data_IF_048998188376
#
_entry.id   IF_048998188376
#
_cell.length_a   1.000
_cell.length_b   1.000
_cell.length_c   1.000
_cell.angle_alpha   90.00
_cell.angle_beta   90.00
_cell.angle_gamma   90.00
#
_symmetry.space_group_name_H-M   'P 1'
#
loop_
_entity.id
_entity.type
_entity.pdbx_description
1 polymer ?
#
# COMPACT_ATOMS: atom_id res chain seq x y z
N UNK A 1 -18.37 -30.63 -1.98
CA UNK A 1 -18.32 -29.25 -2.31
C UNK A 1 -17.97 -28.31 -0.78
N UNK A 2 -16.79 -28.22 -1.14
CA UNK A 2 -15.84 -27.01 0.00
C UNK A 2 -16.88 -25.96 -0.27
N UNK A 3 -17.70 -25.62 0.51
CA UNK A 3 -17.67 -23.77 0.54
C UNK A 3 -16.68 -23.53 1.38
N UNK A 4 -15.66 -22.77 0.46
CA UNK A 4 -14.72 -21.56 1.41
C UNK A 4 -15.35 -21.32 2.22
N UNK A 5 -15.72 -21.11 3.38
CA UNK A 5 -16.24 -19.86 4.39
C UNK A 5 -15.75 -18.69 3.92
N UNK A 6 -16.16 -17.73 3.53
CA UNK A 6 -15.60 -16.18 3.28
C UNK A 6 -15.12 -15.72 4.74
N UNK A 7 -13.59 -16.39 5.19
CA UNK A 7 -12.74 -15.31 5.50
C UNK A 7 -12.73 -14.24 7.12
N UNK A 8 -12.35 -14.54 7.57
CA UNK A 8 -12.05 -13.83 9.21
C UNK A 8 -12.04 -11.85 9.00
N UNK A 9 -12.05 -11.48 7.57
CA UNK A 9 -11.91 -10.18 7.04
C UNK A 9 -12.31 -9.44 7.31
N UNK A 10 -13.60 -9.68 7.08
CA UNK A 10 -14.64 -8.51 7.92
C UNK A 10 -14.34 -7.77 9.03
N UNK A 11 -14.67 -8.81 10.55
CA UNK A 11 -14.32 -8.13 11.96
C UNK A 11 -12.68 -7.77 11.79
N UNK A 12 -11.78 -8.17 11.45
CA UNK A 12 -10.57 -7.47 10.75
C UNK A 12 -10.29 -5.80 10.34
N UNK A 13 -11.50 -5.49 9.02
CA UNK A 13 -11.51 -4.48 9.05
C UNK A 13 -12.19 -3.58 9.61
N UNK A 14 -12.88 -4.13 10.29
CA UNK A 14 -13.97 -3.49 11.26
C UNK A 14 -13.11 -2.58 12.45
N UNK A 15 -12.27 -3.88 12.87
CA UNK A 15 -11.14 -3.44 13.95
C UNK A 15 -10.58 -2.62 13.27
N UNK A 16 -9.90 -2.71 12.49
CA UNK A 16 -8.66 -1.46 11.68
C UNK A 16 -9.59 -0.23 11.85
N UNK A 17 -10.60 -0.31 11.31
CA UNK A 17 -11.76 1.76 11.30
C UNK A 17 -11.61 1.56 12.60
N UNK A 18 -11.89 0.90 13.48
CA UNK A 18 -12.45 1.09 14.89
C UNK A 18 -11.57 1.76 15.82
N UNK A 19 -10.26 1.27 15.07
CA UNK A 19 -8.57 1.97 15.60
C UNK A 19 -8.57 3.35 15.41
N UNK A 20 -8.74 3.67 13.81
CA UNK A 20 -8.82 4.91 13.09
C UNK A 20 -9.65 5.88 13.57
N UNK A 21 -11.27 5.48 14.03
CA UNK A 21 -12.05 6.00 14.65
C UNK A 21 -11.56 6.74 15.86
N UNK A 22 -10.97 5.39 16.75
CA UNK A 22 -10.45 5.79 18.07
C UNK A 22 -9.22 7.30 18.24
N UNK A 23 -8.34 6.71 17.48
CA UNK A 23 -6.99 7.68 17.06
C UNK A 23 -7.95 9.51 16.42
N UNK A 24 -8.86 9.38 16.03
CA UNK A 24 -9.73 10.78 15.76
C UNK A 24 -10.28 11.09 16.64
N UNK A 25 -10.66 10.12 18.22
CA UNK A 25 -11.36 10.93 19.02
C UNK A 25 -12.35 10.42 19.78
N UNK A 26 -13.09 9.65 17.77
CA UNK A 26 -14.52 9.17 17.86
C UNK A 26 -14.76 8.30 18.79
N UNK A 27 -16.35 8.02 19.47
CA UNK A 27 -17.01 7.05 20.28
C UNK A 27 -17.76 6.35 19.31
N UNK A 28 -18.05 5.14 19.41
CA UNK A 28 -18.53 3.79 18.83
C UNK A 28 -19.63 4.51 17.92
N UNK A 29 -20.38 5.17 18.68
CA UNK A 29 -21.51 5.88 18.74
C UNK A 29 -21.71 6.84 17.09
N UNK A 30 -20.87 8.41 18.09
CA UNK A 30 -20.15 9.39 16.64
C UNK A 30 -19.84 8.56 15.41
N UNK A 31 -19.19 7.86 15.50
CA UNK A 31 -18.69 6.38 14.66
C UNK A 31 -19.68 6.17 13.87
N UNK A 32 -20.70 5.93 14.33
CA UNK A 32 -21.70 5.07 13.88
C UNK A 32 -22.68 6.08 13.12
N UNK A 33 -22.92 7.27 13.81
CA UNK A 33 -23.65 8.28 13.46
C UNK A 33 -23.23 8.61 11.85
N UNK A 34 -21.95 8.89 12.47
CA UNK A 34 -21.24 9.54 11.14
C UNK A 34 -21.54 9.00 9.45
N UNK A 35 -21.09 7.70 9.51
CA UNK A 35 -21.21 6.33 8.97
C UNK A 35 -23.15 6.84 8.49
N UNK A 36 -24.01 7.27 9.12
CA UNK A 36 -25.76 7.28 8.71
C UNK A 36 -25.95 6.12 9.66
N UNK A 37 -25.69 5.50 10.34
CA UNK A 37 -25.98 4.32 10.87
C UNK A 37 -26.35 4.28 12.33
N UNK A 38 -26.98 3.52 12.46
CA UNK A 38 -27.82 3.22 14.16
C UNK A 38 -26.60 2.90 15.11
N UNK A 39 -25.94 2.85 15.92
CA UNK A 39 -25.46 2.19 17.09
C UNK A 39 -25.31 0.62 17.27
N UNK A 40 -26.55 0.10 17.28
CA UNK A 40 -27.07 -1.07 17.34
C UNK A 40 -26.79 -1.49 16.22
N UNK A 41 -26.55 -1.13 14.73
CA UNK A 41 -26.09 -2.04 13.72
C UNK A 41 -24.86 -2.13 13.85
N UNK A 42 -24.00 -0.92 14.02
CA UNK A 42 -22.71 -1.44 14.32
C UNK A 42 -22.27 -2.50 15.28
N UNK A 43 -23.08 -2.60 16.25
CA UNK A 43 -22.66 -3.54 17.62
C UNK A 43 -23.15 -4.79 16.89
N UNK A 44 -24.20 -5.05 16.37
CA UNK A 44 -24.39 -6.23 15.59
C UNK A 44 -23.55 -6.98 14.27
N UNK A 45 -23.03 -5.77 13.63
CA UNK A 45 -22.28 -5.82 12.43
C UNK A 45 -20.84 -6.50 12.87
N UNK A 46 -20.40 -6.32 14.15
CA UNK A 46 -18.98 -6.58 14.61
C UNK A 46 -19.31 -8.52 15.17
N UNK A 47 -20.69 -8.52 15.21
CA UNK A 47 -21.12 -9.81 15.12
C UNK A 47 -21.13 -10.85 14.05
N UNK A 48 -21.61 -9.97 13.18
CA UNK A 48 -22.09 -10.76 11.81
C UNK A 48 -21.21 -10.99 10.81
N UNK A 49 -20.98 -12.26 10.06
CA UNK A 49 -20.08 -12.33 9.05
C UNK A 49 -20.60 -11.70 7.83
N UNK A 50 -21.32 -10.64 7.70
CA UNK A 50 -21.19 -10.00 6.40
C UNK A 50 -22.12 -8.84 6.30
N UNK A 51 -22.00 -7.84 5.36
CA UNK A 51 -21.98 -6.22 5.39
C UNK A 51 -22.64 -5.87 4.15
N UNK A 52 -22.86 -4.66 3.63
CA UNK A 52 -23.00 -4.31 2.27
C UNK A 52 -21.84 -3.63 1.94
N UNK A 53 -21.38 -3.67 0.70
CA UNK A 53 -20.32 -2.45 0.40
C UNK A 53 -20.69 -0.77 1.22
N UNK A 54 -22.31 -0.82 0.56
CA UNK A 54 -21.53 1.10 0.82
C UNK A 54 -21.90 1.02 2.56
N UNK A 55 -22.41 0.11 3.46
CA UNK A 55 -22.21 0.14 4.89
C UNK A 55 -20.67 0.10 4.99
N UNK A 56 -19.78 -0.44 4.90
CA UNK A 56 -18.39 -0.64 4.82
C UNK A 56 -17.81 0.44 4.19
N UNK A 57 -18.13 1.80 3.20
CA UNK A 57 -17.52 2.23 2.47
C UNK A 57 -18.11 3.70 3.36
N UNK A 58 -19.36 3.55 3.59
CA UNK A 58 -19.63 4.41 5.02
C UNK A 58 -19.00 5.04 6.11
N UNK A 59 -18.52 3.38 6.68
CA UNK A 59 -17.79 3.29 7.52
C UNK A 59 -16.12 3.86 7.63
N UNK A 60 -15.61 3.32 6.67
CA UNK A 60 -14.97 4.21 6.01
C UNK A 60 -14.56 5.29 5.89
N UNK A 61 -15.50 5.93 4.99
CA UNK A 61 -15.27 7.58 5.01
C UNK A 61 -15.43 8.16 6.21
N UNK A 62 -16.13 8.06 7.11
CA UNK A 62 -16.76 8.24 8.62
C UNK A 62 -15.07 8.51 9.70
N UNK A 63 -13.91 8.07 9.57
CA UNK A 63 -12.51 7.94 9.69
C UNK A 63 -12.05 8.39 8.73
N UNK A 64 -12.60 8.85 7.52
CA UNK A 64 -11.43 9.36 6.38
C UNK A 64 -10.62 8.44 5.61
N UNK A 65 -10.75 7.09 5.71
CA UNK A 65 -10.34 5.92 4.80
C UNK A 65 -11.29 5.74 3.87
N UNK A 66 -10.71 4.91 3.00
CA UNK A 66 -11.19 4.29 1.45
C UNK A 66 -11.16 2.85 1.42
N UNK A 67 -11.93 2.19 0.62
CA UNK A 67 -11.55 0.97 0.74
C UNK A 67 -11.32 0.88 -0.44
N UNK A 68 -10.54 0.05 -0.92
CA UNK A 68 -9.67 0.19 -2.24
C UNK A 68 -9.99 -2.08 -2.76
N UNK A 69 -9.82 -1.79 -3.99
CA UNK A 69 -9.82 -3.47 -4.60
C UNK A 69 -7.62 -3.57 -4.95
N UNK A 70 -7.41 -4.16 -4.38
CA UNK A 70 -5.89 -4.26 -4.30
C UNK A 70 -5.80 -5.97 -4.95
N UNK A 71 -4.96 -6.12 -5.79
CA UNK A 71 -4.26 -7.66 -6.27
C UNK A 71 -4.38 -8.64 -5.26
N UNK A 72 -4.50 -9.81 -5.53
CA UNK A 72 -4.20 -10.86 -4.44
C UNK A 72 -2.55 -10.89 -4.15
N UNK A 73 -2.13 -10.49 -5.33
CA UNK A 73 -0.30 -10.44 -4.88
C UNK A 73 0.36 -9.11 -4.27
N UNK A 74 -1.09 -8.43 -4.03
CA UNK A 74 -0.58 -7.05 -2.73
C UNK A 74 0.38 -7.76 -2.08
N UNK A 75 1.31 -6.38 -1.45
CA UNK A 75 2.56 -7.14 -0.29
C UNK A 75 1.44 -6.68 0.79
N UNK A 76 1.76 -7.73 1.70
CA UNK A 76 1.32 -7.11 3.71
C UNK A 76 1.89 -5.66 3.75
N UNK A 77 1.51 -5.15 4.72
CA UNK A 77 2.00 -3.87 4.63
C UNK A 77 2.56 -3.09 5.98
N UNK A 78 3.15 -2.44 6.34
CA UNK A 78 3.37 -2.43 8.15
C UNK A 78 1.93 -1.05 8.32
N UNK A 79 2.05 -1.23 9.89
CA UNK A 79 0.42 -0.60 10.00
C UNK A 79 0.54 0.98 9.73
N UNK A 80 1.22 1.52 9.24
CA UNK A 80 1.13 3.04 8.41
C UNK A 80 0.76 2.88 6.65
N UNK A 81 0.95 2.03 6.36
CA UNK A 81 0.94 1.26 5.14
C UNK A 81 1.73 2.04 4.07
N UNK A 82 3.12 2.66 4.49
CA UNK A 82 3.91 3.33 3.52
C UNK A 82 4.65 1.87 3.33
N UNK A 83 4.58 1.10 3.89
CA UNK A 83 6.01 -0.20 3.32
C UNK A 83 5.63 -1.54 3.38
N UNK A 84 5.89 -2.51 2.21
CA UNK A 84 5.65 -3.56 3.00
C UNK A 84 6.29 -4.13 3.73
N UNK A 85 5.73 -5.43 4.60
CA UNK A 85 6.15 -5.86 5.80
C UNK A 85 7.45 -6.30 5.71
N UNK A 86 7.82 -7.07 4.53
CA UNK A 86 9.11 -7.75 3.93
C UNK A 86 8.67 -7.74 2.52
N UNK A 87 9.89 -8.27 1.91
CA UNK A 87 10.34 -8.56 0.58
C UNK A 87 10.59 -9.37 0.49
N UNK A 88 9.78 -10.70 -0.16
CA UNK A 88 9.75 -12.27 0.21
C UNK A 88 10.10 -12.25 -1.62
N UNK A 89 11.22 -13.41 -2.09
CA UNK A 89 11.14 -13.78 -3.45
C UNK A 89 10.37 -13.63 -4.72
N UNK A 90 9.33 -13.98 -4.41
CA UNK A 90 8.50 -13.66 -5.29
C UNK A 90 7.91 -11.71 -5.42
N UNK A 91 8.30 -11.46 -4.86
CA UNK A 91 7.66 -9.62 -4.74
C UNK A 91 8.65 -9.21 -4.75
N UNK A 92 9.97 -9.40 -4.53
CA UNK A 92 11.15 -8.73 -5.48
C UNK A 92 11.25 -9.24 -6.76
N UNK A 93 11.27 -10.55 -7.51
CA UNK A 93 11.35 -10.92 -8.81
C UNK A 93 10.54 -9.78 -9.63
N UNK A 94 8.95 -9.73 -9.42
CA UNK A 94 7.73 -8.80 -9.46
C UNK A 94 8.70 -6.86 -9.69
N UNK A 95 9.28 -6.80 -8.31
CA UNK A 95 10.12 -5.53 -8.70
C UNK A 95 10.73 -5.33 -9.62
N UNK A 96 11.67 -6.22 -9.29
CA UNK A 96 13.10 -6.24 -10.47
C UNK A 96 12.54 -6.33 -12.10
N UNK A 97 11.34 -6.90 -12.10
CA UNK A 97 11.00 -7.24 -13.35
C UNK A 97 9.87 -5.69 -13.78
N UNK A 98 9.38 -5.20 -13.14
CA UNK A 98 8.96 -3.84 -12.80
C UNK A 98 9.98 -2.76 -13.78
N UNK A 99 10.97 -3.03 -12.43
CA UNK A 99 12.31 -1.95 -13.01
C UNK A 99 13.16 -2.14 -14.46
N UNK A 100 13.35 -3.18 -14.62
CA UNK A 100 13.97 -3.75 -15.86
C UNK A 100 13.22 -3.70 -16.90
N UNK A 101 11.92 -3.11 -16.75
CA UNK A 101 10.93 -3.10 -17.97
C UNK A 101 11.05 -1.25 -18.25
N UNK A 102 11.44 -0.30 -17.39
CA UNK A 102 11.86 0.66 -17.33
C UNK A 102 10.11 1.60 -17.68
N UNK A 103 9.20 1.09 -17.32
CA UNK A 103 7.90 1.70 -17.47
C UNK A 103 7.72 2.96 -16.33
N UNK A 104 7.43 4.03 -17.02
CA UNK A 104 7.31 4.93 -16.11
C UNK A 104 5.41 5.25 -16.00
N UNK A 105 4.95 4.55 -16.06
CA UNK A 105 2.94 4.19 -15.94
C UNK A 105 3.43 4.01 -14.34
N UNK A 106 2.29 5.06 -14.35
CA UNK A 106 1.75 5.32 -12.51
C UNK A 106 1.00 4.09 -12.39
N UNK A 107 0.22 3.84 -12.91
CA UNK A 107 -0.16 2.85 -12.51
C UNK A 107 0.28 1.23 -11.95
N UNK A 108 0.66 1.04 -13.46
CA UNK A 108 1.37 -0.02 -12.96
C UNK A 108 2.42 -0.17 -11.42
N UNK A 109 3.33 1.17 -11.50
CA UNK A 109 3.94 1.06 -10.13
C UNK A 109 2.77 0.79 -8.74
N UNK A 110 1.93 1.83 -9.17
CA UNK A 110 0.78 2.10 -7.75
C UNK A 110 0.41 0.37 -7.68
N UNK A 111 0.07 -0.02 -8.50
CA UNK A 111 -1.04 -1.69 -8.39
C UNK A 111 0.15 -3.14 -7.85
N UNK A 112 1.97 -2.64 -7.59
CA UNK A 112 2.07 -3.20 -7.28
C UNK A 112 3.01 -3.29 -5.57
N UNK A 113 2.30 -1.98 -5.44
CA UNK A 113 2.74 -1.81 -4.03
C UNK A 113 2.53 -0.62 -3.34
N UNK A 114 2.98 -0.58 -2.14
CA UNK A 114 2.98 1.19 -1.27
C UNK A 114 2.97 2.13 -2.20
N UNK A 115 2.47 3.45 -2.68
CA UNK A 115 2.90 4.26 -3.31
C UNK A 115 4.55 5.10 -2.49
N UNK A 116 4.40 4.94 -1.03
CA UNK A 116 5.28 5.99 -0.54
C UNK A 116 6.78 4.94 -0.86
N UNK A 117 6.70 3.66 -0.75
CA UNK A 117 7.62 2.66 -0.88
C UNK A 117 8.25 2.79 -2.15
N UNK A 118 7.31 2.38 -3.10
CA UNK A 118 7.27 2.58 -4.65
C UNK A 118 8.00 4.13 -5.23
N UNK A 119 7.36 5.02 -4.50
CA UNK A 119 8.34 6.43 -4.71
C UNK A 119 9.64 6.51 -4.49
N UNK A 120 10.23 5.85 -3.15
CA UNK A 120 11.85 5.98 -2.89
C UNK A 120 11.95 4.96 -3.55
N UNK A 121 11.40 3.78 -4.15
CA UNK A 121 12.20 3.06 -5.18
C UNK A 121 12.83 3.77 -6.16
N UNK A 122 11.87 4.53 -6.98
CA UNK A 122 12.08 5.59 -8.07
C UNK A 122 13.20 6.15 -7.76
N UNK A 123 13.07 6.99 -6.60
CA UNK A 123 14.03 7.61 -6.44
C UNK A 123 15.27 7.00 -6.33
N UNK A 124 15.42 5.94 -5.99
CA UNK A 124 16.76 4.81 -5.49
C UNK A 124 17.09 5.07 -6.92
N UNK A 125 16.35 4.36 -7.91
CA UNK A 125 16.45 4.32 -9.79
C UNK A 125 17.02 5.27 -10.27
N UNK A 126 16.57 6.79 -9.83
CA UNK A 126 17.11 7.51 -10.33
C UNK A 126 18.49 7.72 -10.33
N UNK A 127 19.31 7.19 -8.99
CA UNK A 127 20.73 7.05 -9.21
C UNK A 127 21.70 6.45 -10.08
N UNK A 128 20.84 5.17 -10.70
CA UNK A 128 21.58 4.43 -11.92
C UNK A 128 21.85 5.27 -12.82
N UNK A 129 22.70 5.49 -14.04
CA UNK A 129 23.00 6.04 -15.07
C UNK A 129 22.32 5.63 -16.16
N UNK A 130 22.05 4.80 -16.59
CA UNK A 130 21.36 3.92 -17.55
C UNK A 130 20.11 3.95 -17.77
N UNK A 131 19.46 4.97 -16.34
CA UNK A 131 17.98 5.19 -16.07
C UNK A 131 17.24 6.81 -16.61
N UNK A 132 16.16 6.84 -16.94
CA UNK A 132 15.77 8.00 -17.20
C UNK A 132 15.39 8.69 -15.65
N UNK A 133 16.54 9.43 -14.99
CA UNK A 133 16.68 9.94 -13.82
C UNK A 133 15.41 10.78 -13.73
N UNK A 134 15.14 11.68 -14.69
CA UNK A 134 14.18 12.96 -15.07
C UNK A 134 12.67 12.47 -14.78
N UNK A 135 12.43 11.32 -15.73
CA UNK A 135 11.24 10.66 -15.45
C UNK A 135 10.89 10.07 -14.22
N UNK A 136 11.62 9.03 -13.72
CA UNK A 136 11.94 9.09 -12.17
C UNK A 136 11.32 9.62 -10.98
N UNK A 137 12.48 10.51 -11.07
CA UNK A 137 11.57 11.83 -9.93
C UNK A 137 10.47 12.19 -9.73
N UNK A 138 10.28 12.21 -11.73
CA UNK A 138 8.49 13.16 -11.66
C UNK A 138 7.78 11.92 -11.05
N UNK A 139 7.88 10.77 -11.50
CA UNK A 139 7.32 9.57 -11.17
C UNK A 139 7.10 9.30 -9.45
N UNK A 140 8.19 9.88 -8.83
CA UNK A 140 8.49 9.35 -7.68
C UNK A 140 7.12 10.68 -7.01
N UNK A 141 7.61 11.76 -7.37
CA UNK A 141 6.31 12.83 -6.70
C UNK A 141 4.80 12.31 -7.10
N UNK A 142 4.76 12.17 -8.24
CA UNK A 142 3.44 11.39 -8.72
C UNK A 142 2.83 10.49 -7.88
N UNK A 143 3.49 9.53 -7.11
CA UNK A 143 3.47 8.35 -6.61
C UNK A 143 3.19 8.62 -5.00
N UNK A 144 3.97 9.95 -4.03
CA UNK A 144 4.05 10.68 -3.35
C UNK A 144 4.79 11.99 -3.24
N UNK A 145 4.08 12.82 -3.17
CA UNK A 145 4.59 13.82 -3.09
C UNK A 145 5.70 14.14 -1.86
N UNK A 146 7.00 15.20 -2.31
CA UNK A 146 8.10 15.59 -1.79
C UNK A 146 8.99 14.01 -1.32
N UNK A 147 8.60 12.72 -2.26
CA UNK A 147 9.47 11.54 -2.12
C UNK A 147 11.01 12.08 -2.48
N UNK A 148 11.10 12.76 -3.36
CA UNK A 148 12.71 13.32 -4.15
C UNK A 148 13.31 14.28 -3.34
N UNK A 149 13.12 14.57 -2.24
CA UNK A 149 13.49 15.58 -1.23
C UNK A 149 14.48 14.50 -0.81
N UNK A 150 15.68 15.19 -0.13
CA UNK A 150 16.36 14.25 0.43
C UNK A 150 16.26 14.01 1.90
N UNK A 151 16.00 14.64 2.75
CA UNK A 151 15.31 14.31 3.81
C UNK A 151 14.20 12.94 3.77
N UNK A 152 13.34 13.25 2.77
CA UNK A 152 12.49 12.20 2.88
C UNK A 152 12.72 10.91 2.21
N UNK A 153 13.91 10.93 1.47
CA UNK A 153 14.29 9.33 1.03
C UNK A 153 15.23 9.33 2.20
N UNK A 154 16.32 10.02 2.79
CA UNK A 154 17.05 8.85 3.77
C UNK A 154 16.30 8.88 5.12
N UNK A 155 14.54 9.09 4.91
CA UNK A 155 13.99 7.92 6.00
C UNK A 155 13.25 7.07 5.42
N UNK A 156 12.86 7.10 4.21
CA UNK A 156 12.61 6.16 3.17
C UNK A 156 13.58 4.77 3.70
N UNK A 157 14.97 5.15 3.03
CA UNK A 157 16.37 4.40 3.36
C UNK A 157 16.58 3.51 4.67
N UNK A 158 16.20 4.28 5.80
CA UNK A 158 16.18 3.84 7.18
C UNK A 158 15.14 2.75 7.11
N UNK A 159 13.99 2.90 6.47
CA UNK A 159 12.64 1.94 7.02
C UNK A 159 12.71 0.58 5.85
N UNK A 160 13.01 1.06 4.99
CA UNK A 160 12.96 0.61 3.22
C UNK A 160 13.53 -0.98 3.48
N UNK A 161 12.84 -1.83 3.50
CA UNK A 161 12.97 -3.21 3.82
C UNK A 161 13.98 -3.78 2.19
N UNK A 162 13.64 -2.91 0.88
CA UNK A 162 14.90 -2.89 -0.03
C UNK A 162 15.94 -2.79 0.63
N UNK A 163 17.44 -3.29 0.23
CA UNK A 163 18.59 -2.57 0.55
C UNK A 163 19.49 -2.26 -0.59
N UNK A 164 19.46 -1.04 -0.95
CA UNK A 164 20.00 -0.54 -2.34
C UNK A 164 21.45 -1.38 -3.02
N UNK A 165 22.32 -1.71 -1.96
CA UNK A 165 23.24 -2.57 -2.11
C UNK A 165 23.34 -4.11 -2.36
N UNK A 166 22.14 -4.59 -2.51
CA UNK A 166 21.68 -5.74 -3.17
C UNK A 166 20.84 -5.79 -4.08
N UNK A 167 20.01 -5.11 -4.48
CA UNK A 167 19.01 -4.20 -5.56
C UNK A 167 19.48 -4.33 -6.58
N UNK A 168 20.23 -3.03 -6.38
CA UNK A 168 20.46 -2.47 -7.45
C UNK A 168 21.81 -3.75 -8.62
N UNK A 169 22.46 -4.08 -7.93
CA UNK A 169 22.98 -5.11 -8.41
C UNK A 169 22.55 -6.22 -9.40
N UNK A 170 21.10 -6.69 -8.47
CA UNK A 170 20.34 -7.35 -9.22
C UNK A 170 19.79 -7.13 -10.40
N UNK A 171 19.20 -5.98 -10.25
CA UNK A 171 18.55 -4.94 -11.50
C UNK A 171 19.33 -4.82 -12.42
N UNK A 172 20.78 -4.55 -12.21
CA UNK A 172 21.76 -4.55 -14.04
C UNK A 172 22.21 -6.24 -14.10
N UNK A 173 21.64 -7.28 -13.25
CA UNK A 173 21.84 -8.41 -13.75
C UNK A 173 20.49 -8.44 -14.43
N UNK A 174 19.74 -8.42 -14.37
CA UNK A 174 18.37 -8.27 -15.28
C UNK A 174 18.49 -7.56 -16.02
N UNK A 175 19.12 -6.62 -16.11
CA UNK A 175 18.90 -5.89 -17.38
C UNK A 175 19.92 -6.12 -18.84
N UNK A 176 21.13 -7.20 -18.07
CA UNK A 176 21.36 -8.18 -18.84
C UNK A 176 21.21 -9.35 -19.28
N UNK A 177 20.20 -9.67 -18.99
CA UNK A 177 19.73 -10.57 -19.37
C UNK A 177 18.60 -10.32 -20.43
N UNK A 178 17.75 -9.01 -20.12
CA UNK A 178 16.48 -8.98 -21.05
C UNK A 178 17.09 -7.88 -22.47
N UNK A 179 18.56 -7.49 -22.97
CA UNK A 179 19.01 -6.78 -23.62
C UNK A 179 19.93 -8.11 -24.70
#
# INVERSE_FOLDING_TARGET
>A
MLMKKSTPALPEILGSLARSARARKLSDTEWAARAGLRKETLSRLRRRDSCDFATLDGLAAAVGARIAVVSADWPECSPDGHFPLQVHRDYEERLLDLCASQTLDLQRWTDLGPRFFMAGLAVMLASVPELDRRGLLSLAESLHPGASEPVVFEQWLKRSPVRPSRFLPMLAAEMKHAA
#
